data_IF_900001786008
#
_entry.id   IF_900001786008
#
_cell.length_a   1.000
_cell.length_b   1.000
_cell.length_c   1.000
_cell.angle_alpha   90.00
_cell.angle_beta   90.00
_cell.angle_gamma   90.00
#
_symmetry.space_group_name_H-M   'P 1'
#
loop_
_entity.id
_entity.type
_entity.pdbx_description
1 polymer ?
#
# COMPACT_ATOMS: atom_id res chain seq x y z
N UNK A 1 -51.95 -5.20 -6.42
CA UNK A 1 -52.91 -5.14 -7.35
C UNK A 1 -51.95 -4.34 -8.56
N UNK A 2 -51.51 -5.58 -9.80
CA UNK A 2 -50.79 -4.75 -10.50
C UNK A 2 -51.58 -4.28 -12.11
N UNK A 3 -51.72 -3.23 -12.61
CA UNK A 3 -52.19 -2.70 -13.37
C UNK A 3 -51.34 -2.16 -14.55
N UNK A 4 -51.00 -2.57 -15.87
CA UNK A 4 -50.77 -2.04 -16.67
C UNK A 4 -51.46 -1.00 -17.62
N UNK A 5 -51.44 -0.24 -18.32
CA UNK A 5 -51.53 -0.52 -19.53
C UNK A 5 -50.85 0.24 -20.69
N UNK A 6 -51.21 -0.55 -22.11
CA UNK A 6 -50.07 -0.32 -22.80
C UNK A 6 -51.29 0.11 -23.68
N UNK A 7 -51.24 1.24 -24.82
CA UNK A 7 -51.44 1.16 -26.16
C UNK A 7 -51.50 2.83 -26.41
N UNK A 8 -50.22 2.93 -27.35
CA UNK A 8 -49.82 3.47 -28.78
C UNK A 8 -50.71 5.32 -29.35
N UNK A 9 -49.99 6.02 -29.95
CA UNK A 9 -50.40 6.56 -31.41
C UNK A 9 -48.94 7.16 -31.97
N UNK A 10 -48.67 7.19 -32.69
CA UNK A 10 -48.37 7.90 -33.83
C UNK A 10 -48.75 8.72 -34.87
N UNK A 11 -48.76 9.94 -35.15
CA UNK A 11 -49.14 10.28 -36.75
C UNK A 11 -48.27 11.84 -36.86
N UNK A 12 -47.83 11.76 -38.12
CA UNK A 12 -46.91 12.26 -38.49
C UNK A 12 -47.50 14.01 -38.78
N UNK A 13 -46.05 15.12 -39.04
CA UNK A 13 -46.60 15.80 -40.41
C UNK A 13 -44.98 17.00 -39.70
N UNK A 14 -44.46 16.86 -41.66
CA UNK A 14 -42.83 17.45 -42.02
C UNK A 14 -43.97 19.16 -42.21
N UNK A 15 -42.55 20.43 -42.49
CA UNK A 15 -42.45 21.17 -43.00
C UNK A 15 -42.21 22.59 -42.36
N UNK A 16 -41.13 23.28 -42.30
CA UNK A 16 -40.78 23.79 -43.11
C UNK A 16 -39.15 24.52 -42.68
N UNK A 17 -38.33 24.82 -43.38
CA UNK A 17 -37.14 25.92 -43.39
C UNK A 17 -37.61 26.81 -43.54
N UNK A 18 -36.41 27.52 -42.83
CA UNK A 18 -36.34 28.97 -43.37
C UNK A 18 -36.01 30.14 -42.37
N UNK A 19 -34.69 30.35 -42.69
CA UNK A 19 -33.70 31.44 -42.20
C UNK A 19 -32.92 31.85 -41.00
N UNK A 20 -31.57 31.84 -40.40
CA UNK A 20 -30.61 32.83 -40.58
C UNK A 20 -30.25 33.62 -39.98
N UNK A 21 -29.09 33.57 -39.34
CA UNK A 21 -28.20 34.49 -38.34
C UNK A 21 -28.52 35.14 -36.93
N UNK A 22 -27.94 35.50 -36.02
CA UNK A 22 -26.94 36.24 -35.95
C UNK A 22 -25.53 35.76 -34.75
N UNK A 23 -24.34 36.00 -35.19
CA UNK A 23 -23.37 35.49 -34.44
C UNK A 23 -22.89 36.31 -32.65
N UNK A 24 -22.68 35.89 -31.84
CA UNK A 24 -21.93 35.41 -30.93
C UNK A 24 -20.93 34.69 -30.30
N UNK A 25 -19.75 35.08 -30.19
CA UNK A 25 -18.43 34.34 -29.81
C UNK A 25 -18.92 34.27 -28.48
N UNK A 26 -18.72 32.85 -27.68
CA UNK A 26 -18.29 32.35 -26.08
C UNK A 26 -17.42 31.69 -26.57
N UNK A 27 -16.01 31.70 -26.07
CA UNK A 27 -14.91 31.00 -26.22
C UNK A 27 -14.95 29.66 -25.35
N UNK A 28 -15.49 28.35 -25.61
CA UNK A 28 -15.12 27.20 -24.38
C UNK A 28 -13.52 27.18 -24.98
N UNK A 29 -12.83 27.59 -23.74
CA UNK A 29 -11.65 26.74 -23.88
C UNK A 29 -11.55 25.50 -23.98
N UNK A 30 -10.60 25.01 -25.03
CA UNK A 30 -9.89 23.91 -24.89
C UNK A 30 -8.98 23.15 -23.96
N UNK A 31 -9.04 23.61 -23.17
CA UNK A 31 -8.23 23.12 -22.14
C UNK A 31 -8.23 21.36 -22.64
N UNK A 32 -6.51 21.36 -23.19
CA UNK A 32 -6.51 19.83 -23.54
C UNK A 32 -5.72 19.34 -22.59
N UNK A 33 -6.17 18.37 -21.76
CA UNK A 33 -5.71 17.27 -20.77
C UNK A 33 -3.84 17.64 -21.30
N UNK A 34 -2.98 18.29 -21.22
CA UNK A 34 -1.42 17.95 -21.43
C UNK A 34 -1.25 16.93 -20.03
N UNK A 35 -2.10 16.04 -19.69
CA UNK A 35 -1.25 15.11 -18.47
C UNK A 35 -0.30 14.23 -19.83
N UNK A 36 0.83 14.48 -19.23
CA UNK A 36 2.19 13.22 -20.20
C UNK A 36 1.90 12.15 -19.45
N UNK A 37 1.05 11.59 -20.62
CA UNK A 37 0.89 9.60 -19.97
C UNK A 37 2.34 9.31 -19.34
N UNK A 38 2.09 9.14 -18.12
CA UNK A 38 2.97 8.37 -17.55
C UNK A 38 3.35 7.17 -18.07
N UNK A 39 4.65 6.43 -18.14
CA UNK A 39 4.97 4.83 -18.03
C UNK A 39 4.55 3.96 -17.29
N UNK A 40 4.18 2.84 -17.25
CA UNK A 40 3.78 1.84 -16.57
C UNK A 40 4.57 1.81 -15.53
N UNK A 41 5.73 1.85 -15.45
CA UNK A 41 6.62 1.97 -14.76
C UNK A 41 6.90 3.08 -13.20
N UNK A 42 6.67 4.11 -13.95
CA UNK A 42 6.33 5.78 -13.47
C UNK A 42 4.93 5.38 -12.67
N UNK A 43 3.92 4.64 -13.13
CA UNK A 43 2.60 4.94 -12.58
C UNK A 43 2.88 3.62 -11.78
N UNK A 44 3.50 2.32 -11.33
CA UNK A 44 4.02 1.63 -10.13
C UNK A 44 4.60 2.10 -9.53
N UNK A 45 5.66 3.34 -9.31
CA UNK A 45 6.20 4.21 -8.47
C UNK A 45 5.48 5.21 -8.07
N UNK A 46 4.19 5.72 -8.44
CA UNK A 46 3.73 7.07 -7.89
C UNK A 46 3.60 6.99 -6.25
N UNK A 47 3.68 7.66 -5.59
CA UNK A 47 3.63 7.50 -4.09
C UNK A 47 2.18 7.74 -4.64
N UNK A 48 1.24 7.15 -3.62
CA UNK A 48 -0.21 8.00 -3.36
C UNK A 48 -0.51 9.36 -2.87
N UNK A 49 -0.91 10.59 -3.23
CA UNK A 49 -0.90 11.33 -2.78
C UNK A 49 -1.50 11.03 -1.35
N UNK A 50 -1.21 11.64 -0.12
CA UNK A 50 -1.59 11.48 1.20
C UNK A 50 -2.82 12.12 1.48
N UNK A 51 -3.87 11.66 1.55
CA UNK A 51 -5.06 11.59 1.73
C UNK A 51 -5.82 11.10 3.26
N UNK A 52 -4.48 11.02 3.89
CA UNK A 52 -4.64 9.92 5.49
C UNK A 52 -4.02 10.32 6.23
N UNK A 53 -4.40 11.52 6.57
CA UNK A 53 -3.62 12.36 7.38
C UNK A 53 -3.92 12.37 9.01
N UNK A 54 -3.54 11.57 9.90
CA UNK A 54 -3.96 11.43 11.28
C UNK A 54 -2.84 10.50 11.64
N UNK A 55 -2.34 9.44 11.29
CA UNK A 55 -0.95 8.99 12.25
C UNK A 55 0.39 8.74 10.90
N UNK A 56 0.00 9.19 10.04
CA UNK A 56 1.45 9.17 9.32
C UNK A 56 2.24 10.34 9.62
N UNK A 57 3.86 9.70 9.61
CA UNK A 57 5.21 10.55 10.69
C UNK A 57 5.43 9.77 12.22
N UNK A 58 5.10 8.45 12.63
CA UNK A 58 5.37 8.08 13.68
C UNK A 58 6.61 7.08 13.50
N UNK A 59 7.48 7.50 14.05
CA UNK A 59 9.32 7.15 13.46
C UNK A 59 9.45 5.65 14.69
N UNK A 60 10.23 4.71 14.34
CA UNK A 60 10.10 3.52 15.27
C UNK A 60 10.98 3.04 14.50
N UNK A 61 11.40 2.06 15.80
CA UNK A 61 12.54 1.05 15.38
C UNK A 61 11.64 -0.59 16.43
N UNK A 62 12.23 -1.57 15.57
CA UNK A 62 11.07 -2.50 15.76
C UNK A 62 12.24 -3.44 16.55
N UNK A 63 12.31 -4.17 17.68
CA UNK A 63 13.28 -4.48 18.53
C UNK A 63 12.27 -5.94 18.14
N UNK A 64 12.98 -6.87 18.44
CA UNK A 64 12.62 -8.66 18.29
C UNK A 64 12.50 -9.69 19.09
N UNK A 65 11.98 -10.25 19.90
CA UNK A 65 12.15 -11.02 21.01
C UNK A 65 11.24 -12.48 20.86
N UNK A 66 11.78 -13.57 21.76
CA UNK A 66 11.12 -14.71 21.65
C UNK A 66 11.21 -14.94 23.07
N UNK A 67 10.18 -15.36 23.20
CA UNK A 67 9.65 -15.98 24.72
C UNK A 67 10.31 -14.53 25.89
N UNK A 68 10.35 -13.79 25.93
CA UNK A 68 10.24 -12.69 26.28
C UNK A 68 12.02 -12.59 26.40
N UNK A 69 12.71 -13.07 25.94
CA UNK A 69 14.35 -12.82 25.62
C UNK A 69 14.26 -11.94 24.06
N UNK A 70 15.48 -10.67 24.38
CA UNK A 70 15.67 -10.12 23.67
C UNK A 70 16.87 -10.48 22.27
N UNK A 71 16.20 -10.76 20.98
CA UNK A 71 17.16 -11.47 20.10
C UNK A 71 17.88 -10.21 19.59
N UNK A 72 17.37 -9.63 19.06
CA UNK A 72 17.64 -7.73 18.25
C UNK A 72 16.48 -7.41 17.79
N UNK A 73 17.37 -6.40 16.39
CA UNK A 73 16.40 -5.39 16.04
C UNK A 73 16.02 -5.95 14.49
N UNK A 74 15.04 -5.02 13.51
CA UNK A 74 14.22 -5.41 12.30
C UNK A 74 15.71 -4.54 11.65
N UNK A 75 16.26 -5.24 11.09
CA UNK A 75 17.15 -4.32 10.16
C UNK A 75 17.52 -5.01 8.42
N UNK A 76 18.20 -5.03 8.07
CA UNK A 76 17.91 -5.36 6.08
C UNK A 76 19.33 -5.66 5.91
N UNK A 77 19.94 -6.77 5.17
CA UNK A 77 21.00 -7.28 4.16
C UNK A 77 20.91 -6.23 2.87
N UNK A 78 22.19 -6.39 2.59
CA UNK A 78 22.30 -5.54 1.07
C UNK A 78 21.59 -5.92 -0.33
N UNK A 79 21.15 -6.91 0.12
CA UNK A 79 19.52 -7.69 -0.93
C UNK A 79 18.33 -7.19 -0.44
N UNK A 80 18.14 -6.24 0.38
CA UNK A 80 17.07 -5.69 1.70
C UNK A 80 16.15 -7.03 1.83
N UNK A 81 16.91 -7.90 1.93
CA UNK A 81 16.24 -9.19 2.87
C UNK A 81 16.14 -8.97 4.83
N UNK A 82 15.15 -8.83 5.27
CA UNK A 82 14.74 -8.54 6.84
C UNK A 82 15.11 -9.68 7.62
N UNK A 83 16.61 -9.17 8.47
CA UNK A 83 17.39 -9.53 9.61
C UNK A 83 17.71 -9.52 10.60
N UNK A 84 17.44 -10.14 11.80
CA UNK A 84 18.63 -9.73 12.76
C UNK A 84 19.43 -8.45 12.61
N UNK A 85 19.84 -7.89 13.34
CA UNK A 85 20.72 -6.78 13.73
C UNK A 85 20.99 -6.28 14.89
N UNK A 86 22.53 -5.69 15.33
CA UNK A 86 22.14 -4.52 16.47
C UNK A 86 21.23 -3.27 16.44
N UNK A 87 21.20 -2.60 17.51
CA UNK A 87 20.51 -1.79 17.62
C UNK A 87 21.09 -0.40 16.87
N UNK A 88 22.43 -0.13 16.51
CA UNK A 88 22.77 1.00 15.64
C UNK A 88 22.99 0.12 14.21
N UNK A 89 22.56 -0.62 13.82
CA UNK A 89 22.00 -1.07 12.47
C UNK A 89 20.42 -1.24 12.15
N UNK A 90 19.56 -0.83 13.47
CA UNK A 90 18.02 -1.07 12.99
C UNK A 90 17.80 -0.23 12.38
N UNK A 91 16.72 -0.56 11.38
CA UNK A 91 15.85 0.37 10.18
C UNK A 91 14.92 1.30 11.27
N UNK A 92 14.82 2.59 10.59
CA UNK A 92 13.85 3.36 11.10
C UNK A 92 12.62 3.14 10.03
N UNK A 93 11.50 2.48 10.61
CA UNK A 93 10.52 2.38 10.23
C UNK A 93 9.25 3.76 10.30
N UNK A 94 8.81 3.81 9.42
CA UNK A 94 7.42 5.38 9.10
C UNK A 94 6.05 3.90 9.26
N UNK A 95 5.45 4.35 10.08
CA UNK A 95 3.59 3.94 10.29
C UNK A 95 3.15 4.37 8.91
N UNK A 96 2.54 3.78 7.92
CA UNK A 96 2.45 4.20 6.54
C UNK A 96 0.65 3.36 6.13
N UNK A 97 -0.06 4.32 6.70
CA UNK A 97 -1.52 3.49 6.94
C UNK A 97 -2.20 4.13 4.79
N UNK A 98 -2.52 2.96 4.17
CA UNK A 98 -2.96 3.20 3.05
C UNK A 98 -3.94 2.73 2.38
N UNK A 99 -5.08 2.98 2.17
CA UNK A 99 -6.65 2.07 1.67
C UNK A 99 -6.84 0.83 2.35
N UNK A 100 -6.80 0.98 3.76
CA UNK A 100 -6.98 0.12 5.21
C UNK A 100 -5.93 -0.97 5.25
N UNK A 101 -4.77 -0.64 4.27
CA UNK A 101 -3.40 -1.54 4.45
C UNK A 101 -2.64 -0.71 5.53
N UNK A 102 -2.08 -1.35 6.27
CA UNK A 102 -0.83 -1.00 7.10
C UNK A 102 0.48 -1.04 6.48
N UNK A 103 1.08 -0.42 6.06
CA UNK A 103 2.52 -0.32 5.80
C UNK A 103 3.53 0.13 6.66
N UNK A 104 4.44 -0.61 6.80
CA UNK A 104 5.71 0.05 7.59
C UNK A 104 6.71 -0.14 6.39
N UNK A 105 6.89 1.64 6.00
CA UNK A 105 7.93 2.12 5.29
C UNK A 105 9.32 2.24 5.61
N UNK A 106 10.68 2.29 5.20
CA UNK A 106 11.95 2.72 5.60
C UNK A 106 12.00 4.07 5.11
N UNK A 107 12.48 5.00 6.43
CA UNK A 107 12.24 6.57 6.62
C UNK A 107 12.96 7.10 5.14
N UNK A 108 12.55 7.89 4.97
CA UNK A 108 13.52 8.26 3.72
C UNK A 108 13.69 7.54 2.22
N UNK A 109 12.56 6.71 1.89
CA UNK A 109 12.62 5.88 0.83
C UNK A 109 11.59 5.44 0.21
N UNK A 110 11.64 4.68 -1.11
CA UNK A 110 9.70 3.72 -1.08
C UNK A 110 10.43 2.73 -1.04
N UNK A 111 10.40 2.44 0.14
CA UNK A 111 10.86 0.57 0.77
C UNK A 111 9.94 0.13 1.59
N UNK A 112 9.16 -0.34 1.34
CA UNK A 112 7.83 -1.25 2.35
C UNK A 112 8.23 -2.62 2.71
N UNK A 113 8.61 -2.95 3.82
CA UNK A 113 7.92 -3.95 4.38
C UNK A 113 7.13 -4.70 3.86
N UNK A 114 7.52 -6.07 3.51
CA UNK A 114 6.36 -6.74 2.39
C UNK A 114 7.06 -8.53 2.70
N UNK A 115 6.27 -9.80 2.38
CA UNK A 115 6.61 -11.04 2.71
C UNK A 115 6.80 -11.64 0.97
N UNK A 116 7.70 -12.45 0.83
CA UNK A 116 7.69 -12.94 -0.42
C UNK A 116 6.81 -14.36 -0.51
N UNK A 117 6.87 -14.99 -1.48
CA UNK A 117 6.63 -16.02 -2.20
C UNK A 117 6.79 -17.08 -1.25
N UNK A 118 7.97 -17.52 -0.92
CA UNK A 118 8.14 -18.37 -0.06
C UNK A 118 8.67 -17.64 1.55
N UNK A 119 8.04 -16.64 2.25
CA UNK A 119 7.89 -16.48 3.34
C UNK A 119 8.50 -15.50 3.92
N UNK A 120 9.89 -15.40 3.02
CA UNK A 120 11.02 -14.41 3.74
C UNK A 120 10.52 -13.00 3.77
N UNK A 121 10.72 -12.02 4.85
CA UNK A 121 10.42 -10.63 4.83
C UNK A 121 11.44 -9.58 4.34
N UNK A 122 11.46 -9.18 3.81
CA UNK A 122 12.05 -8.51 2.75
C UNK A 122 11.69 -6.57 2.53
N UNK A 123 12.23 -5.79 2.38
CA UNK A 123 11.70 -4.12 1.76
C UNK A 123 11.97 -4.25 0.20
N UNK A 124 10.38 -3.76 -0.36
CA UNK A 124 10.19 -3.98 -1.90
C UNK A 124 9.67 -2.41 -1.90
N UNK A 125 9.47 -2.33 -3.36
CA UNK A 125 8.53 -0.83 -4.04
C UNK A 125 7.69 -1.24 -3.93
N UNK A 126 6.83 -0.13 -4.17
CA UNK A 126 5.21 -0.21 -3.87
C UNK A 126 4.59 -1.14 -4.58
N UNK A 127 5.19 -1.57 -5.71
CA UNK A 127 3.93 -2.81 -6.42
C UNK A 127 4.23 -4.28 -5.86
N UNK A 128 5.41 -4.42 -5.14
CA UNK A 128 5.60 -5.19 -4.57
C UNK A 128 5.45 -5.40 -3.23
N UNK A 129 4.87 -4.19 -2.11
CA UNK A 129 4.68 -4.34 -0.84
C UNK A 129 3.46 -5.09 -0.24
N UNK A 130 3.24 -5.82 0.75
CA UNK A 130 2.28 -6.81 1.62
C UNK A 130 2.42 -5.53 2.87
N UNK A 131 0.66 -5.71 3.33
CA UNK A 131 0.46 -5.19 4.51
C UNK A 131 0.73 -5.70 6.20
N UNK A 132 1.13 -5.27 7.07
CA UNK A 132 1.13 -6.27 7.91
C UNK A 132 0.28 -5.49 9.52
N UNK A 133 -0.56 -6.22 9.90
CA UNK A 133 -1.07 -6.07 11.22
C UNK A 133 -0.96 -6.70 12.65
N UNK A 134 -0.88 -5.83 13.40
CA UNK A 134 -0.33 -6.27 14.74
C UNK A 134 -1.64 -6.93 15.49
N UNK A 135 -1.24 -7.90 16.24
CA UNK A 135 -1.84 -8.60 17.14
C UNK A 135 -1.44 -9.35 18.29
N UNK A 136 -1.86 -8.71 19.56
CA UNK A 136 -1.40 -8.33 20.21
C UNK A 136 -0.07 -8.35 20.42
N UNK A 137 1.03 -9.26 20.55
CA UNK A 137 2.68 -8.40 20.58
C UNK A 137 3.34 -9.19 19.42
N UNK A 138 2.74 -9.95 18.78
CA UNK A 138 2.94 -10.48 17.10
C UNK A 138 2.81 -9.11 16.17
N UNK A 139 3.51 -9.54 15.07
CA UNK A 139 3.05 -8.61 14.04
C UNK A 139 2.89 -9.92 12.43
N UNK A 140 1.84 -9.86 11.80
CA UNK A 140 1.17 -10.74 10.96
C UNK A 140 1.11 -10.30 9.38
N UNK A 141 1.56 -11.00 8.70
CA UNK A 141 1.35 -10.44 7.38
C UNK A 141 0.16 -10.84 6.80
N UNK A 142 -0.36 -9.22 6.09
CA UNK A 142 -1.60 -9.55 5.00
C UNK A 142 -1.79 -10.41 4.14
N UNK A 143 -0.35 -10.43 3.85
CA UNK A 143 -0.51 -11.72 2.78
C UNK A 143 -0.84 -13.24 2.62
N UNK A 144 0.12 -13.57 3.53
CA UNK A 144 -0.37 -15.16 3.69
C UNK A 144 -0.64 -15.40 5.36
N UNK A 145 -1.27 -14.52 6.01
CA UNK A 145 -2.17 -14.19 7.26
C UNK A 145 -1.10 -15.61 8.36
N UNK A 146 0.23 -15.39 8.25
CA UNK A 146 1.42 -15.66 9.20
C UNK A 146 2.31 -15.01 10.19
N UNK A 147 2.61 -15.30 11.29
CA UNK A 147 3.47 -14.64 12.27
C UNK A 147 4.56 -14.46 11.91
N UNK A 148 4.92 -13.25 11.90
CA UNK A 148 6.65 -12.79 11.53
C UNK A 148 7.46 -13.90 12.61
N UNK A 149 8.34 -14.33 12.48
CA UNK A 149 8.84 -15.87 13.25
C UNK A 149 10.53 -15.77 12.32
N UNK A 150 11.23 -16.51 13.41
CA UNK A 150 12.40 -16.39 13.09
C UNK A 150 13.43 -18.00 13.56
N UNK A 151 14.04 -18.40 12.27
CA UNK A 151 14.75 -19.69 12.77
C UNK A 151 16.15 -19.21 12.31
N UNK A 152 17.13 -19.86 13.60
CA UNK A 152 18.46 -19.25 13.25
C UNK A 152 19.47 -20.19 12.30
N UNK A 153 19.06 -21.79 11.69
CA UNK A 153 19.23 -22.04 10.37
C UNK A 153 19.33 -21.11 9.65
N UNK A 154 18.11 -20.21 9.08
CA UNK A 154 17.57 -19.60 8.02
C UNK A 154 18.75 -18.62 8.38
N UNK A 155 19.97 -18.46 8.53
CA UNK A 155 20.90 -17.62 8.78
C UNK A 155 20.75 -16.07 8.54
N UNK A 156 19.84 -15.59 10.13
CA UNK A 156 19.33 -14.78 10.50
C UNK A 156 18.31 -13.83 9.90
N UNK A 157 17.67 -14.72 9.24
CA UNK A 157 16.43 -14.03 8.05
C UNK A 157 15.41 -14.24 8.83
N UNK A 158 14.24 -12.87 8.60
CA UNK A 158 12.84 -13.13 9.11
C UNK A 158 12.08 -13.69 8.21
N UNK A 159 11.04 -14.07 8.55
CA UNK A 159 9.75 -14.92 8.10
C UNK A 159 8.47 -15.01 8.19
N UNK A 160 7.91 -15.16 7.47
CA UNK A 160 6.26 -15.03 7.85
C UNK A 160 5.50 -16.57 7.45
N UNK A 161 6.42 -17.51 8.79
CA UNK A 161 6.11 -18.98 8.72
C UNK A 161 5.83 -19.57 10.27
N UNK A 162 4.53 -19.72 10.26
CA UNK A 162 4.51 -20.39 11.77
C UNK A 162 5.07 -21.57 11.99
N UNK A 163 5.77 -22.41 11.42
CA UNK A 163 5.82 -23.53 11.51
C UNK A 163 7.84 -23.04 12.31
N UNK A 164 8.03 -21.91 12.19
CA UNK A 164 9.14 -21.46 12.91
C UNK A 164 9.09 -20.58 14.32
N UNK A 165 9.61 -20.62 15.19
CA UNK A 165 9.61 -19.85 16.38
C UNK A 165 8.81 -18.39 16.35
N UNK A 166 7.29 -18.34 16.43
CA UNK A 166 7.19 -16.64 16.44
C UNK A 166 8.01 -15.86 17.57
N UNK A 167 7.88 -14.47 16.65
CA UNK A 167 8.27 -13.27 17.61
C UNK A 167 7.52 -12.11 17.76
N UNK A 168 8.07 -11.74 19.16
CA UNK A 168 7.19 -10.35 19.90
C UNK A 168 8.01 -9.17 19.48
N UNK A 169 6.92 -8.45 18.86
CA UNK A 169 7.60 -7.22 18.41
C UNK A 169 7.56 -6.25 19.45
N UNK A 170 8.32 -5.24 19.16
CA UNK A 170 8.33 -3.86 20.27
C UNK A 170 8.51 -2.84 19.17
N UNK A 171 7.73 -1.72 19.51
CA UNK A 171 8.05 -0.47 18.35
C UNK A 171 8.42 0.52 19.52
N UNK A 172 9.98 0.73 19.30
CA UNK A 172 10.43 1.81 19.93
C UNK A 172 10.42 3.01 19.32
N UNK A 173 9.27 4.41 19.71
CA UNK A 173 9.50 5.46 18.88
C UNK A 173 11.14 6.31 18.54
N UNK A 174 11.37 6.83 17.96
CA UNK A 174 12.54 7.59 17.43
C UNK A 174 12.11 9.20 17.48
#
# INVERSE_FOLDING_TARGET
MSMNPTVAKETTTLSEDMDKATTTFDEAMNIEPTATALTFDEAMNIEPTATAVAAAGQFYRVSLSQNGTHLGWLGQDSKQWAKLVSQAEALTLEWYPYNGVNYYRIRGTNRYMSVSDRAYVGFYSWSGATGFTVVGSHLRSDYNHQEMSYDKKEKGYLTCWNTYARLDVGFQRV
#
